data_IF_293621118618
#
_entry.id   IF_293621118618
#
_cell.length_a   1.000
_cell.length_b   1.000
_cell.length_c   1.000
_cell.angle_alpha   90.00
_cell.angle_beta   90.00
_cell.angle_gamma   90.00
#
_symmetry.space_group_name_H-M   'P 1'
#
loop_
_entity.id
_entity.type
_entity.pdbx_description
1 polymer ?
#
# COMPACT_ATOMS: atom_id res chain seq x y z
N UNK A 1 12.20 -10.47 6.27
CA UNK A 1 13.71 -9.48 6.90
C UNK A 1 14.65 -9.93 6.77
N UNK A 2 15.91 -9.67 7.25
CA UNK A 2 17.23 -10.61 7.44
C UNK A 2 17.01 -11.49 8.52
N UNK A 3 16.33 -11.61 9.05
CA UNK A 3 16.49 -12.80 10.64
C UNK A 3 15.17 -13.81 9.93
N UNK A 4 14.68 -13.57 8.74
CA UNK A 4 13.80 -14.43 8.24
C UNK A 4 12.11 -14.45 8.64
N UNK A 5 12.03 -13.25 9.73
CA UNK A 5 10.62 -13.17 9.88
C UNK A 5 10.14 -12.40 9.54
N UNK A 6 8.58 -12.46 9.08
CA UNK A 6 7.74 -11.76 8.03
C UNK A 6 7.68 -10.27 8.56
N UNK A 7 7.88 -9.62 7.99
CA UNK A 7 7.65 -8.36 8.00
C UNK A 7 6.49 -7.69 8.45
N UNK A 8 6.62 -7.31 9.67
CA UNK A 8 5.29 -6.63 10.18
C UNK A 8 4.27 -7.61 11.73
N UNK A 9 5.78 -8.54 11.93
CA UNK A 9 5.58 -9.48 13.14
C UNK A 9 6.87 -9.41 14.06
N UNK A 10 6.88 -8.46 13.88
CA UNK A 10 8.11 -8.66 14.52
C UNK A 10 7.91 -7.99 16.15
N UNK A 11 6.33 -7.14 16.45
CA UNK A 11 5.92 -6.46 17.62
C UNK A 11 4.99 -7.72 17.98
N UNK A 12 4.08 -7.22 19.04
CA UNK A 12 3.34 -7.60 19.82
C UNK A 12 1.92 -8.13 18.96
N UNK A 13 1.74 -6.80 18.06
CA UNK A 13 0.93 -6.92 17.40
C UNK A 13 1.14 -6.57 15.42
N UNK A 14 1.09 -7.17 14.58
CA UNK A 14 1.28 -6.75 13.09
C UNK A 14 0.03 -6.61 12.71
N UNK A 15 -0.46 -5.06 11.80
CA UNK A 15 -1.47 -4.97 11.33
C UNK A 15 -1.71 -4.77 9.62
N UNK A 16 -2.33 -5.87 8.88
CA UNK A 16 -2.11 -5.35 7.35
C UNK A 16 -3.57 -4.94 6.81
N UNK A 17 -3.47 -4.10 5.98
CA UNK A 17 -4.94 -3.84 5.09
C UNK A 17 -4.78 -4.51 4.05
N UNK A 18 -6.09 -4.83 3.49
CA UNK A 18 -6.23 -5.44 2.78
C UNK A 18 -7.58 -4.49 1.85
N UNK A 19 -7.33 -3.16 1.91
CA UNK A 19 -7.95 -2.29 1.27
C UNK A 19 -7.77 -2.20 -0.28
N UNK A 20 -8.72 -1.71 -0.74
CA UNK A 20 -8.45 -1.59 -2.39
C UNK A 20 -7.62 -1.25 -3.16
N UNK A 21 -6.15 -0.55 -2.44
CA UNK A 21 -5.41 0.03 -2.97
C UNK A 21 -4.26 -1.45 -2.64
N UNK A 22 -4.47 -2.10 -2.16
CA UNK A 22 -3.07 -3.03 -2.04
C UNK A 22 -2.78 -4.50 -2.88
N UNK A 23 -1.95 -5.46 -2.87
CA UNK A 23 -2.01 -6.39 -3.99
C UNK A 23 -2.93 -7.63 -3.71
N UNK A 24 -2.80 -7.69 -2.58
CA UNK A 24 -4.30 -8.76 -2.31
C UNK A 24 -5.44 -7.79 -1.56
N UNK A 25 -6.57 -7.43 -2.28
CA UNK A 25 -7.31 -6.54 -1.86
C UNK A 25 -8.65 -7.54 -1.49
N UNK A 26 -9.65 -7.00 -0.41
CA UNK A 26 -11.20 -7.30 -0.09
C UNK A 26 -11.84 -5.94 -0.30
N UNK A 27 -11.52 -5.00 -1.35
CA UNK A 27 -12.43 -3.76 -1.38
C UNK A 27 -11.94 -2.92 -0.01
N UNK A 28 -12.86 -3.62 1.38
CA UNK A 28 -12.40 -2.82 2.68
C UNK A 28 -12.07 -3.83 3.84
N UNK A 29 -11.10 -4.03 4.16
CA UNK A 29 -10.78 -4.78 5.64
C UNK A 29 -9.50 -5.07 5.65
N UNK A 30 -8.79 -5.93 6.57
CA UNK A 30 -7.51 -6.34 7.22
C UNK A 30 -7.63 -7.53 7.77
N UNK A 31 -6.43 -7.45 8.65
CA UNK A 31 -6.20 -8.63 9.76
C UNK A 31 -5.32 -8.13 10.86
N UNK A 32 -5.10 -8.62 11.98
CA UNK A 32 -4.08 -8.39 12.64
C UNK A 32 -3.62 -9.78 12.84
N UNK A 33 -2.36 -10.05 13.32
CA UNK A 33 -1.84 -10.79 13.41
C UNK A 33 -1.29 -11.04 14.93
N UNK A 34 -0.71 -11.85 16.00
CA UNK A 34 -0.19 -11.83 17.29
C UNK A 34 0.37 -13.10 17.68
N UNK A 35 1.39 -13.52 18.23
CA UNK A 35 1.73 -14.84 19.10
C UNK A 35 0.99 -14.71 20.50
N UNK A 36 0.48 -13.31 21.00
CA UNK A 36 0.06 -13.75 22.43
C UNK A 36 -1.30 -14.33 21.86
N UNK A 37 -1.94 -15.09 22.77
CA UNK A 37 -3.41 -15.72 23.09
C UNK A 37 -4.34 -14.62 23.58
N UNK A 38 -3.99 -13.79 24.91
CA UNK A 38 -4.66 -13.14 25.81
C UNK A 38 -4.96 -11.69 24.60
N UNK A 39 -3.48 -11.39 23.79
CA UNK A 39 -3.95 -10.03 22.81
C UNK A 39 -4.91 -10.58 21.89
N UNK A 40 -5.12 -11.97 21.41
CA UNK A 40 -6.26 -12.52 20.00
C UNK A 40 -7.48 -12.63 20.81
N UNK A 41 -7.71 -13.28 21.83
CA UNK A 41 -9.00 -12.84 22.72
C UNK A 41 -9.18 -11.48 22.50
N UNK A 42 -8.49 -10.30 23.31
CA UNK A 42 -8.98 -8.90 23.24
C UNK A 42 -9.41 -8.65 21.74
N UNK A 43 -8.49 -8.34 20.86
CA UNK A 43 -8.82 -8.09 19.62
C UNK A 43 -10.16 -8.91 18.80
N UNK A 44 -10.24 -10.11 19.26
CA UNK A 44 -11.56 -10.75 18.86
C UNK A 44 -12.90 -9.75 19.15
N UNK A 45 -12.58 -9.90 20.79
CA UNK A 45 -13.86 -9.43 21.45
C UNK A 45 -13.91 -7.70 21.00
N UNK A 46 -12.68 -6.97 21.07
CA UNK A 46 -12.92 -5.43 20.20
C UNK A 46 -13.73 -5.66 19.00
N UNK A 47 -13.50 -6.82 17.82
CA UNK A 47 -14.04 -7.28 16.68
C UNK A 47 -15.39 -7.22 16.54
N UNK A 48 -15.83 -8.05 17.64
CA UNK A 48 -17.44 -8.25 18.42
C UNK A 48 -18.03 -7.68 18.88
N UNK A 49 -18.40 -6.22 18.25
CA UNK A 49 -18.80 -5.37 19.91
C UNK A 49 -18.21 -5.23 21.32
N UNK A 50 -17.27 -5.92 21.69
CA UNK A 50 -16.79 -6.05 23.26
C UNK A 50 -17.24 -6.95 23.87
N UNK A 51 -17.72 -7.91 23.05
CA UNK A 51 -18.23 -9.49 23.79
C UNK A 51 -17.55 -10.55 23.40
N UNK A 52 -16.81 -11.16 24.33
CA UNK A 52 -16.09 -12.40 24.61
C UNK A 52 -16.73 -13.93 23.97
N UNK A 53 -18.15 -14.05 23.90
CA UNK A 53 -18.46 -15.18 23.41
C UNK A 53 -18.46 -15.70 21.69
N UNK A 54 -18.18 -16.78 21.79
CA UNK A 54 -17.95 -17.36 19.71
C UNK A 54 -19.64 -16.81 19.67
N UNK A 55 -19.64 -16.66 18.06
CA UNK A 55 -20.78 -15.46 17.53
C UNK A 55 -22.10 -15.85 17.59
N UNK A 56 -22.43 -17.09 17.94
CA UNK A 56 -23.53 -18.04 18.03
C UNK A 56 -24.19 -17.39 19.10
N UNK A 57 -23.45 -17.01 20.40
CA UNK A 57 -23.90 -16.97 21.71
C UNK A 57 -23.50 -14.93 21.89
N UNK A 58 -23.15 -14.56 21.28
CA UNK A 58 -22.54 -13.21 21.31
C UNK A 58 -23.83 -12.23 21.53
N UNK A 59 -24.84 -12.32 21.19
CA UNK A 59 -26.21 -11.94 21.58
C UNK A 59 -27.10 -11.95 22.80
N UNK A 60 -26.52 -12.90 23.70
CA UNK A 60 -26.76 -13.10 25.00
C UNK A 60 -25.89 -12.92 25.71
N UNK A 61 -25.02 -11.76 25.60
CA UNK A 61 -23.64 -11.55 26.66
C UNK A 61 -23.50 -10.45 26.39
N UNK A 62 -23.37 -9.68 27.81
CA UNK A 62 -23.09 -8.49 27.81
C UNK A 62 -21.68 -7.99 27.23
N UNK A 63 -21.50 -7.02 27.07
CA UNK A 63 -19.99 -6.12 26.14
C UNK A 63 -19.16 -6.59 27.71
N UNK A 64 -18.08 -6.83 27.58
CA UNK A 64 -16.89 -6.86 28.92
C UNK A 64 -16.14 -5.40 29.11
N UNK A 65 -15.89 -5.39 27.44
CA UNK A 65 -15.22 -3.94 27.02
C UNK A 65 -15.60 -3.16 25.91
N UNK A 66 -15.20 -1.90 25.70
CA UNK A 66 -15.39 -1.21 24.49
C UNK A 66 -15.23 -1.95 23.31
N UNK A 67 -15.94 -2.28 22.36
CA UNK A 67 -15.72 -2.46 20.88
C UNK A 67 -16.79 -1.94 19.64
N UNK A 68 -16.08 -2.55 18.67
CA UNK A 68 -17.19 -1.94 17.72
C UNK A 68 -17.31 -3.68 16.52
N UNK A 69 -18.57 -2.99 16.00
CA UNK A 69 -18.91 -3.95 14.86
C UNK A 69 -17.79 -4.51 13.68
N UNK A 70 -16.39 -4.99 13.38
CA UNK A 70 -15.85 -4.95 12.59
C UNK A 70 -14.92 -6.34 11.84
N UNK A 71 -16.84 -6.87 12.00
CA UNK A 71 -16.17 -7.90 11.19
C UNK A 71 -16.56 -7.94 9.49
N UNK A 72 -15.64 -8.80 8.73
CA UNK A 72 -15.90 -8.09 7.23
C UNK A 72 -17.26 -8.83 6.73
N UNK A 73 -17.94 -8.64 5.98
CA UNK A 73 -19.19 -9.43 5.18
C UNK A 73 -18.26 -10.26 4.39
N UNK A 74 -19.55 -11.52 4.13
CA UNK A 74 -18.75 -12.42 3.33
C UNK A 74 -18.63 -11.48 1.61
N UNK A 75 -19.44 -10.87 1.27
CA UNK A 75 -19.14 -10.72 -0.31
C UNK A 75 -17.29 -9.92 0.15
N UNK A 76 -16.76 -9.13 0.64
CA UNK A 76 -15.78 -8.45 0.96
C UNK A 76 -14.86 -9.80 1.15
N UNK A 77 -14.73 -10.65 1.73
CA UNK A 77 -13.96 -11.90 2.20
C UNK A 77 -14.19 -12.83 0.82
N UNK A 78 -15.02 -13.09 0.30
CA UNK A 78 -15.13 -13.71 -0.96
C UNK A 78 -14.26 -12.97 -2.09
N UNK A 79 -14.36 -11.56 -2.43
CA UNK A 79 -13.39 -10.96 -2.75
C UNK A 79 -11.76 -11.52 -2.47
N UNK A 80 -11.33 -10.97 -1.17
CA UNK A 80 -10.45 -11.54 -0.63
C UNK A 80 -9.89 -13.15 -1.42
N UNK A 81 -10.63 -13.73 -1.35
CA UNK A 81 -10.06 -14.92 -1.80
C UNK A 81 -10.35 -15.44 -2.66
N UNK A 82 -10.83 -15.00 -3.58
CA UNK A 82 -10.59 -14.42 -5.07
C UNK A 82 -9.37 -14.30 -5.39
N UNK A 83 -8.91 -13.01 -4.95
CA UNK A 83 -7.34 -12.10 -5.13
C UNK A 83 -6.57 -12.97 -4.53
N UNK A 84 -6.46 -13.66 -3.62
CA UNK A 84 -5.27 -14.67 -2.47
C UNK A 84 -5.30 -15.60 -3.63
N UNK A 85 -6.61 -16.05 -4.57
CA UNK A 85 -6.35 -17.56 -5.56
C UNK A 85 -5.12 -17.20 -6.51
N UNK A 86 -5.30 -15.74 -6.88
CA UNK A 86 -4.60 -15.13 -8.13
C UNK A 86 -3.25 -14.36 -7.65
N UNK A 87 -2.94 -14.72 -6.22
CA UNK A 87 -1.69 -13.73 -5.95
C UNK A 87 -0.83 -13.90 -6.74
N UNK A 88 -0.30 -15.01 -7.49
CA UNK A 88 1.21 -15.34 -7.81
C UNK A 88 1.00 -14.48 -9.42
N UNK A 89 -0.34 -14.83 -10.02
CA UNK A 89 -0.43 -14.24 -11.35
C UNK A 89 -0.60 -12.17 -11.69
N UNK A 90 -0.98 -11.91 -10.14
CA UNK A 90 -0.65 -10.75 -10.26
C UNK A 90 0.50 -10.39 -9.44
N UNK A 91 1.12 -10.52 -8.62
CA UNK A 91 3.07 -10.60 -8.48
C UNK A 91 3.51 -10.38 -10.01
N UNK A 92 3.29 -11.74 -10.95
CA UNK A 92 4.34 -11.55 -11.86
C UNK A 92 3.77 -10.75 -12.63
N UNK A 93 2.36 -10.12 -13.10
CA UNK A 93 2.23 -9.16 -13.83
C UNK A 93 2.73 -7.93 -13.36
N UNK A 94 2.41 -7.47 -11.90
CA UNK A 94 3.42 -6.02 -11.43
C UNK A 94 4.96 -6.05 -11.49
N UNK A 95 5.67 -7.25 -11.76
CA UNK A 95 7.05 -7.58 -11.49
C UNK A 95 7.25 -7.32 -12.93
N UNK A 96 6.66 -7.85 -14.17
CA UNK A 96 6.91 -7.77 -15.52
C UNK A 96 6.89 -5.90 -15.65
N UNK A 97 6.02 -5.19 -15.28
CA UNK A 97 5.75 -3.95 -15.18
C UNK A 97 6.83 -3.40 -14.83
N UNK A 98 7.22 -3.61 -13.65
CA UNK A 98 8.47 -2.90 -12.66
C UNK A 98 9.38 -3.11 -13.94
N UNK A 99 9.73 -4.19 -14.44
CA UNK A 99 11.34 -4.72 -15.35
C UNK A 99 10.99 -3.81 -16.40
N UNK A 100 9.91 -3.90 -17.00
CA UNK A 100 9.46 -2.66 -18.43
C UNK A 100 9.95 -1.34 -18.37
N UNK A 101 9.51 -0.90 -17.11
CA UNK A 101 10.25 0.66 -16.49
C UNK A 101 11.74 0.60 -16.37
N UNK A 102 12.15 -0.54 -15.96
CA UNK A 102 13.42 -0.51 -15.72
C UNK A 102 14.50 -0.62 -16.54
N UNK A 103 13.60 -1.09 -17.78
CA UNK A 103 14.31 -1.45 -18.90
C UNK A 103 14.18 -0.37 -20.27
N UNK A 104 13.29 0.71 -19.97
CA UNK A 104 12.98 1.29 -21.18
C UNK A 104 12.64 2.93 -20.86
N UNK A 105 12.58 2.96 -19.29
CA UNK A 105 12.47 4.86 -18.98
C UNK A 105 14.10 4.91 -19.24
N UNK A 106 14.46 5.75 -19.90
CA UNK A 106 15.30 6.32 -20.43
C UNK A 106 15.59 7.58 -19.81
N UNK A 107 14.69 8.80 -19.53
CA UNK A 107 14.83 9.66 -19.14
C UNK A 107 15.60 10.36 -18.13
N UNK A 108 16.73 11.15 -17.94
CA UNK A 108 17.52 11.83 -17.05
C UNK A 108 16.58 12.67 -15.68
N UNK A 109 15.74 12.59 -16.26
CA UNK A 109 14.82 13.62 -15.96
C UNK A 109 13.82 12.82 -14.66
N UNK A 110 13.79 11.82 -14.70
CA UNK A 110 13.41 10.68 -13.84
C UNK A 110 13.72 9.53 -13.42
N UNK A 111 14.23 9.69 -12.72
CA UNK A 111 15.07 8.79 -11.92
C UNK A 111 14.11 7.57 -10.90
N UNK A 112 14.38 6.57 -11.44
CA UNK A 112 13.62 5.19 -11.20
C UNK A 112 13.93 5.07 -9.82
N UNK A 113 13.11 4.83 -8.69
CA UNK A 113 13.85 4.51 -7.27
C UNK A 113 14.14 2.71 -7.13
N UNK A 114 15.32 1.88 -7.14
CA UNK A 114 15.25 0.63 -7.57
C UNK A 114 15.37 0.26 -6.09
N UNK A 115 14.23 -0.77 -6.18
CA UNK A 115 13.62 -1.83 -5.27
C UNK A 115 13.34 -2.87 -5.70
N UNK A 116 14.05 -4.29 -5.57
CA UNK A 116 13.40 -5.37 -5.92
C UNK A 116 12.30 -5.34 -5.59
N UNK A 117 11.49 -5.86 -7.25
CA UNK A 117 9.87 -6.06 -6.87
C UNK A 117 9.74 -7.61 -6.71
N UNK A 118 10.40 -8.37 -6.60
CA UNK A 118 10.84 -9.73 -5.80
C UNK A 118 10.53 -9.92 -4.75
N UNK A 119 11.49 -9.23 -4.05
CA UNK A 119 11.19 -9.16 -2.38
C UNK A 119 10.27 -7.81 -2.04
N UNK A 120 9.92 -7.06 -2.57
CA UNK A 120 9.10 -5.96 -2.38
C UNK A 120 8.30 -5.78 -3.36
N UNK A 121 7.48 -6.43 -3.37
CA UNK A 121 6.02 -5.79 -4.93
C UNK A 121 5.14 -5.00 -4.64
N UNK A 122 4.71 -3.93 -5.36
CA UNK A 122 4.55 -2.58 -5.27
C UNK A 122 2.98 -2.48 -6.67
N UNK A 123 2.25 -1.74 -6.09
CA UNK A 123 1.25 -2.22 -7.09
C UNK A 123 1.60 -0.10 -7.57
N UNK A 124 2.60 0.10 -7.36
CA UNK A 124 3.12 1.46 -8.05
C UNK A 124 4.98 1.42 -8.67
N UNK A 125 5.47 1.59 -9.92
CA UNK A 125 6.47 2.20 -9.72
C UNK A 125 6.70 3.64 -9.18
N UNK A 126 7.73 3.71 -8.45
CA UNK A 126 8.35 4.95 -7.28
C UNK A 126 9.35 5.68 -8.63
N UNK A 127 9.32 6.90 -8.72
CA UNK A 127 10.60 7.92 -9.08
C UNK A 127 10.16 8.71 -8.65
N UNK A 128 11.47 9.46 -8.41
CA UNK A 128 12.11 10.64 -8.09
C UNK A 128 12.08 11.82 -9.05
N UNK A 129 11.23 12.95 -9.08
CA UNK A 129 11.03 13.93 -10.32
C UNK A 129 11.46 15.52 -9.49
N UNK A 130 12.80 15.90 -9.83
CA UNK A 130 13.30 17.69 -9.27
C UNK A 130 12.01 17.97 -9.20
N UNK A 131 11.22 18.82 -10.04
CA UNK A 131 10.35 19.58 -10.66
C UNK A 131 9.09 18.55 -10.53
N UNK A 132 8.67 18.04 -9.49
CA UNK A 132 6.89 17.78 -9.75
C UNK A 132 6.03 18.72 -10.07
N UNK A 133 5.39 19.58 -10.02
CA UNK A 133 5.10 20.35 -10.75
C UNK A 133 4.30 20.31 -11.92
N UNK A 134 6.06 20.80 -12.83
CA UNK A 134 5.90 20.65 -13.77
C UNK A 134 5.71 19.11 -14.92
N UNK A 135 6.47 17.79 -13.92
CA UNK A 135 5.99 16.75 -14.09
C UNK A 135 4.50 16.30 -14.30
N UNK A 136 3.80 17.03 -12.92
CA UNK A 136 2.64 16.99 -12.81
C UNK A 136 1.57 17.54 -13.91
N UNK A 137 1.69 18.75 -14.59
CA UNK A 137 1.27 19.18 -15.56
C UNK A 137 1.64 18.06 -17.07
N UNK A 138 2.54 17.56 -17.53
CA UNK A 138 2.57 17.08 -18.12
C UNK A 138 2.40 15.90 -18.38
N UNK A 139 2.23 14.96 -17.31
CA UNK A 139 1.32 13.80 -17.06
C UNK A 139 -0.21 13.79 -17.47
N UNK A 140 -0.74 15.42 -16.74
CA UNK A 140 -1.80 15.58 -16.79
C UNK A 140 -2.45 15.89 -18.37
N UNK A 141 -1.33 16.66 -19.18
CA UNK A 141 -1.75 16.98 -20.28
C UNK A 141 -1.82 15.45 -21.56
N UNK A 142 -0.47 14.56 -20.76
CA UNK A 142 -0.70 13.66 -21.94
C UNK A 142 -1.25 12.35 -21.16
N UNK A 143 -2.74 12.96 -20.40
CA UNK A 143 -3.55 11.25 -19.80
C UNK A 143 -3.12 10.99 -19.08
N UNK A 144 -1.90 10.90 -18.54
CA UNK A 144 -0.86 9.71 -17.82
C UNK A 144 -1.50 10.09 -16.28
N UNK A 145 -2.49 8.90 -15.91
CA UNK A 145 -2.82 8.89 -13.84
C UNK A 145 -1.34 8.70 -13.62
N UNK A 146 -0.56 9.54 -12.23
CA UNK A 146 0.28 9.35 -11.65
C UNK A 146 -0.64 9.80 -10.12
N UNK A 147 0.62 9.12 -9.21
CA UNK A 147 -0.07 9.70 -7.56
C UNK A 147 1.45 10.16 -6.95
N UNK A 148 1.24 11.16 -6.22
CA UNK A 148 1.80 12.06 -5.40
C UNK A 148 2.40 10.74 -4.28
N UNK A 149 3.41 10.74 -4.29
CA UNK A 149 4.53 9.53 -3.00
C UNK A 149 3.39 9.73 -1.70
N UNK A 150 4.46 9.64 -0.46
CA UNK A 150 4.03 9.79 0.86
C UNK A 150 3.95 11.37 1.13
N UNK A 151 3.04 11.36 2.03
CA UNK A 151 3.11 12.79 2.74
C UNK A 151 3.98 12.66 4.04
N UNK A 152 4.77 13.70 4.55
CA UNK A 152 5.10 13.32 5.98
C UNK A 152 4.47 13.70 7.09
N UNK A 153 4.35 12.44 7.48
CA UNK A 153 3.44 12.39 8.94
C UNK A 153 3.93 14.19 9.57
N UNK A 154 5.01 14.26 10.10
CA UNK A 154 5.60 15.29 10.88
C UNK A 154 5.43 16.70 10.23
N UNK A 155 4.45 17.29 8.88
CA UNK A 155 4.01 17.82 8.44
C UNK A 155 2.38 18.23 8.60
N UNK A 156 1.84 17.34 9.30
CA UNK A 156 0.92 17.34 9.41
C UNK A 156 -0.37 18.36 10.76
N UNK A 157 -0.83 18.62 10.51
CA UNK A 157 -1.77 19.38 11.78
C UNK A 157 -1.48 18.54 13.14
N UNK A 158 -1.67 17.30 12.84
CA UNK A 158 -1.69 16.56 13.94
C UNK A 158 -0.66 16.71 15.22
N UNK A 159 0.33 16.89 14.33
CA UNK A 159 2.08 16.92 15.15
C UNK A 159 2.17 18.15 15.49
N UNK A 160 2.21 18.60 16.70
CA UNK A 160 2.52 19.65 17.32
C UNK A 160 4.11 20.44 17.10
N UNK A 161 4.08 20.87 16.16
CA UNK A 161 5.72 22.27 15.41
C UNK A 161 6.26 21.93 16.84
N UNK A 162 7.62 21.68 16.48
CA UNK A 162 8.56 21.76 17.67
C UNK A 162 8.90 20.23 18.71
N UNK A 163 7.92 19.33 18.80
CA UNK A 163 8.46 18.00 18.73
C UNK A 163 9.49 17.05 18.54
N UNK A 164 9.49 17.39 17.16
CA UNK A 164 10.03 16.36 15.75
C UNK A 164 11.34 16.91 15.55
N UNK A 165 12.73 16.32 15.58
CA UNK A 165 13.72 16.85 14.96
C UNK A 165 13.71 16.49 13.46
N UNK A 166 14.78 17.12 12.90
CA UNK A 166 14.68 17.28 11.08
C UNK A 166 14.32 16.44 10.73
N UNK A 167 13.07 16.05 9.80
CA UNK A 167 13.36 14.61 9.05
C UNK A 167 13.53 15.27 7.74
N UNK A 168 14.69 15.32 7.32
CA UNK A 168 15.26 15.55 5.91
C UNK A 168 14.80 14.88 4.94
N UNK A 169 15.38 13.61 5.35
CA UNK A 169 15.05 12.52 4.01
C UNK A 169 13.54 12.40 3.76
N UNK A 170 12.42 12.25 5.09
CA UNK A 170 11.07 12.41 4.57
C UNK A 170 10.61 13.42 3.92
N UNK A 171 10.78 14.87 4.35
CA UNK A 171 10.94 16.05 3.56
C UNK A 171 11.11 15.96 2.15
N UNK A 172 12.35 15.46 1.81
CA UNK A 172 12.58 14.89 0.41
C UNK A 172 12.17 14.24 -0.54
N UNK A 173 11.80 13.16 0.24
CA UNK A 173 10.28 11.70 -0.31
C UNK A 173 9.10 12.66 -1.16
N UNK A 174 8.79 13.50 0.29
CA UNK A 174 7.35 13.78 0.29
C UNK A 174 7.13 14.56 -1.08
N UNK A 175 8.53 15.68 -1.23
CA UNK A 175 8.68 16.53 -1.84
C UNK A 175 8.50 16.09 -3.53
N UNK A 176 9.87 14.89 -3.79
CA UNK A 176 10.29 14.50 -4.81
C UNK A 176 9.53 13.32 -5.84
N UNK A 177 8.79 12.31 -4.46
CA UNK A 177 8.04 11.15 -4.83
C UNK A 177 7.11 11.11 -5.99
N UNK A 178 7.23 10.51 -6.87
CA UNK A 178 5.82 10.46 -7.51
C UNK A 178 5.59 8.50 -8.22
N UNK A 179 4.45 8.37 -8.08
CA UNK A 179 4.51 6.58 -8.63
C UNK A 179 3.43 6.73 -9.55
N UNK A 180 4.43 5.65 -10.95
CA UNK A 180 3.75 5.45 -12.25
C UNK A 180 2.76 4.60 -11.91
N UNK A 181 1.95 4.48 -12.93
CA UNK A 181 0.43 3.64 -13.35
C UNK A 181 1.53 1.69 -13.30
N UNK A 182 0.98 1.49 -12.44
CA UNK A 182 1.47 -0.02 -12.24
C UNK A 182 0.01 -0.90 -11.34
N UNK A 183 0.34 -2.03 -11.99
CA UNK A 183 -0.80 -3.03 -11.99
C UNK A 183 -1.28 -3.35 -12.02
N UNK A 184 -1.96 -5.16 -12.00
CA UNK A 184 -2.70 -6.39 -12.72
C UNK A 184 -3.66 -6.14 -13.85
N UNK A 185 -4.43 -4.66 -13.89
CA UNK A 185 -4.83 -4.58 -15.23
C UNK A 185 -4.43 -3.64 -15.92
N UNK A 186 -3.00 -3.08 -15.91
CA UNK A 186 -2.48 -2.49 -17.25
C UNK A 186 -1.75 -3.73 -18.06
N UNK A 187 -1.81 -3.39 -19.62
CA UNK A 187 -1.24 -4.42 -20.77
C UNK A 187 0.11 -3.91 -20.99
N UNK A 188 0.49 -4.71 -21.08
CA UNK A 188 2.24 -4.42 -21.91
C UNK A 188 1.75 -3.42 -23.00
N UNK A 189 1.39 -2.97 -23.37
CA UNK A 189 1.23 -2.27 -24.46
C UNK A 189 1.24 -0.69 -24.23
N UNK A 190 0.09 -0.58 -22.96
CA UNK A 190 -0.15 0.47 -22.78
C UNK A 190 0.72 1.18 -21.99
N UNK A 191 1.00 0.28 -21.18
CA UNK A 191 3.06 0.50 -19.89
C UNK A 191 3.66 1.08 -21.09
N UNK A 192 3.97 0.43 -22.24
CA UNK A 192 4.75 1.12 -23.37
C UNK A 192 4.76 2.10 -24.01
N UNK A 193 3.21 3.19 -24.30
CA UNK A 193 2.84 3.67 -24.78
C UNK A 193 2.98 4.87 -23.37
N UNK A 194 2.83 4.46 -21.96
CA UNK A 194 3.23 5.87 -21.31
C UNK A 194 4.79 5.56 -21.54
N UNK A 195 5.54 4.82 -21.03
CA UNK A 195 6.82 5.39 -21.19
C UNK A 195 7.71 5.97 -22.22
N UNK A 196 7.07 5.80 -23.62
CA UNK A 196 7.04 6.31 -24.64
C UNK A 196 7.43 7.84 -24.37
N UNK A 197 5.75 8.23 -24.01
CA UNK A 197 5.66 9.35 -23.20
C UNK A 197 6.32 10.40 -22.34
N UNK A 198 7.33 9.11 -21.76
CA UNK A 198 7.48 9.77 -20.43
C UNK A 198 8.86 9.96 -21.29
N UNK A 199 9.58 8.95 -21.48
CA UNK A 199 10.89 9.57 -22.13
C UNK A 199 11.16 10.73 -23.03
N UNK A 200 9.84 11.74 -23.32
CA UNK A 200 9.59 13.13 -24.18
C UNK A 200 9.65 13.89 -22.89
N UNK A 201 10.06 13.69 -21.90
CA UNK A 201 9.73 14.85 -20.71
C UNK A 201 10.69 15.85 -20.56
N UNK A 202 10.76 16.86 -20.50
CA UNK A 202 11.87 18.07 -21.00
C UNK A 202 11.62 18.77 -18.96
N UNK A 203 12.63 18.83 -18.78
CA UNK A 203 11.94 19.67 -16.87
C UNK A 203 12.36 21.22 -16.98
#
# INVERSE_FOLDING_TARGET
DKNKKFIGTNYEIGCFSLSITKIINMVYGGFCVTNSDNLAKKLISIRNNGVNAEPENARLELASQPGLNLKPSDLHSYIGLLNLSKKNNILSKVNEIFFLYKKKLNNMNIKLLEINPINYPSLYVSVFIKNRNNFTKFCKKNKIGIHLGTRCIHETHIIKKGSLSNFTNSTYLSKHLVRLPCGPGYDKKEILKVIKILNSYKN
#
